data_IF_990302553809
#
_entry.id   IF_990302553809
#
_cell.length_a   1.000
_cell.length_b   1.000
_cell.length_c   1.000
_cell.angle_alpha   90.00
_cell.angle_beta   90.00
_cell.angle_gamma   90.00
#
_symmetry.space_group_name_H-M   'P 1'
#
loop_
_entity.id
_entity.type
_entity.pdbx_description
1 polymer ?
#
# COMPACT_ATOMS: atom_id res chain seq x y z
N UNK A 1 14.47 -16.21 -7.06
CA UNK A 1 14.16 -14.82 -6.77
C UNK A 1 13.38 -14.81 -5.05
N UNK A 2 12.45 -15.22 -5.44
CA UNK A 2 11.74 -15.55 -4.06
C UNK A 2 12.03 -16.16 -2.99
N UNK A 3 12.39 -17.52 -3.30
CA UNK A 3 12.96 -18.22 -2.04
C UNK A 3 14.53 -18.15 -1.64
N UNK A 4 15.33 -17.23 -2.36
CA UNK A 4 16.34 -16.94 -2.02
C UNK A 4 16.11 -15.54 -0.91
N UNK A 5 15.12 -14.49 -1.50
CA UNK A 5 14.57 -13.38 -0.65
C UNK A 5 13.83 -13.68 0.88
N UNK A 6 13.16 -14.89 0.57
CA UNK A 6 12.71 -15.73 1.59
C UNK A 6 13.48 -16.17 2.73
N UNK A 7 14.37 -16.91 2.20
CA UNK A 7 15.52 -17.11 3.11
C UNK A 7 16.75 -16.00 3.68
N UNK A 8 16.71 -15.41 3.58
CA UNK A 8 17.59 -13.98 4.09
C UNK A 8 16.54 -13.48 4.87
N UNK A 9 15.04 -13.05 4.23
CA UNK A 9 14.03 -12.26 5.42
C UNK A 9 13.44 -13.52 6.91
N UNK A 10 13.87 -14.66 6.40
CA UNK A 10 13.32 -15.67 7.57
C UNK A 10 13.78 -15.05 8.82
N UNK A 11 14.70 -15.17 9.04
CA UNK A 11 15.14 -14.57 10.78
C UNK A 11 14.14 -13.22 11.32
N UNK A 12 14.25 -12.30 10.46
CA UNK A 12 13.47 -11.46 10.83
C UNK A 12 11.98 -11.38 10.93
N UNK A 13 11.44 -12.16 9.93
CA UNK A 13 10.07 -12.71 9.68
C UNK A 13 9.80 -13.75 11.43
N UNK A 14 10.28 -14.58 11.79
CA UNK A 14 10.09 -15.44 13.17
C UNK A 14 10.16 -14.19 14.15
N UNK A 15 11.25 -13.12 14.05
CA UNK A 15 11.60 -12.18 15.33
C UNK A 15 10.27 -11.35 15.57
N UNK A 16 10.12 -10.75 14.32
CA UNK A 16 9.06 -9.85 14.38
C UNK A 16 7.50 -9.92 13.53
N UNK A 17 7.53 -10.84 13.54
CA UNK A 17 6.15 -11.32 12.90
C UNK A 17 5.68 -12.52 14.02
N UNK A 18 5.73 -13.65 14.24
CA UNK A 18 5.62 -14.88 14.72
C UNK A 18 5.53 -14.79 16.26
N UNK A 19 6.15 -13.68 17.65
CA UNK A 19 5.71 -13.40 18.47
C UNK A 19 4.69 -12.38 18.66
N UNK A 20 4.25 -11.69 17.82
CA UNK A 20 3.36 -10.76 17.44
C UNK A 20 1.61 -11.22 17.53
N UNK A 21 0.54 -10.61 18.10
CA UNK A 21 -0.52 -10.89 18.16
C UNK A 21 -1.52 -10.65 16.74
N UNK A 22 -2.45 -11.39 16.34
CA UNK A 22 -2.59 -11.30 15.42
C UNK A 22 -3.71 -9.84 14.86
N UNK A 23 -3.16 -8.82 14.05
CA UNK A 23 -3.14 -8.02 13.67
C UNK A 23 -3.35 -7.97 12.11
N UNK A 24 -3.53 -6.57 11.56
CA UNK A 24 -3.87 -6.46 10.14
C UNK A 24 -2.95 -6.69 9.08
N UNK A 25 -1.80 -5.99 10.07
CA UNK A 25 -0.08 -5.73 9.61
C UNK A 25 0.63 -7.23 9.48
N UNK A 26 0.05 -8.50 10.57
CA UNK A 26 0.34 -9.72 10.04
C UNK A 26 -0.84 -10.43 8.84
N UNK A 27 -2.17 -9.99 8.51
CA UNK A 27 -2.54 -10.52 8.15
C UNK A 27 -2.27 -10.59 6.27
N UNK A 28 -2.04 -8.94 6.16
CA UNK A 28 -1.37 -8.35 5.14
C UNK A 28 -0.10 -8.92 4.72
N UNK A 29 0.81 -8.98 5.90
CA UNK A 29 2.44 -9.67 5.67
C UNK A 29 1.89 -11.31 5.15
N UNK A 30 1.34 -11.92 5.55
CA UNK A 30 1.12 -13.24 5.21
C UNK A 30 0.51 -13.44 3.96
N UNK A 31 -0.97 -12.37 3.27
CA UNK A 31 -0.88 -12.02 2.36
C UNK A 31 -0.26 -11.59 1.33
N UNK A 32 0.67 -10.79 1.27
CA UNK A 32 1.55 -10.59 0.24
C UNK A 32 3.19 -11.92 0.29
N UNK A 33 3.01 -12.52 1.08
CA UNK A 33 4.19 -13.38 1.74
C UNK A 33 4.09 -14.72 0.58
N UNK A 34 2.95 -15.28 1.23
CA UNK A 34 2.31 -17.11 0.32
C UNK A 34 1.83 -16.87 -0.91
N UNK A 35 0.89 -16.02 -1.23
CA UNK A 35 0.40 -16.18 -2.36
C UNK A 35 1.35 -16.66 -3.08
N UNK A 36 2.10 -16.04 -3.72
CA UNK A 36 3.02 -16.44 -5.00
C UNK A 36 3.39 -17.61 -4.93
N UNK A 37 4.07 -18.11 -3.62
CA UNK A 37 3.91 -20.02 -3.94
C UNK A 37 2.65 -20.73 -4.43
N UNK A 38 1.62 -20.25 -3.99
CA UNK A 38 0.13 -21.05 -4.61
C UNK A 38 0.42 -21.03 -5.97
N UNK A 39 0.74 -19.23 -6.69
CA UNK A 39 0.83 -18.99 -8.39
C UNK A 39 1.76 -19.87 -8.55
N UNK A 40 3.18 -20.34 -8.18
CA UNK A 40 4.26 -21.19 -8.41
C UNK A 40 3.30 -22.92 -8.83
N UNK A 41 2.80 -23.27 -7.82
CA UNK A 41 2.14 -24.29 -7.68
C UNK A 41 0.88 -24.49 -8.67
N UNK A 42 0.16 -23.70 -9.31
CA UNK A 42 -0.76 -23.88 -10.03
C UNK A 42 0.69 -23.84 -11.80
N UNK A 43 1.44 -22.77 -11.08
CA UNK A 43 1.80 -22.86 -12.83
C UNK A 43 2.67 -24.73 -13.21
N UNK A 44 3.19 -24.65 -12.42
CA UNK A 44 3.82 -26.32 -12.57
C UNK A 44 2.75 -27.45 -12.66
N UNK A 45 1.62 -26.85 -12.23
CA UNK A 45 0.50 -27.68 -12.44
C UNK A 45 0.07 -27.83 -14.21
N UNK A 46 -0.40 -26.85 -14.35
CA UNK A 46 -0.38 -26.35 -15.56
C UNK A 46 0.67 -27.17 -16.95
N UNK A 47 1.87 -27.04 -16.38
CA UNK A 47 3.18 -27.25 -17.05
C UNK A 47 3.17 -29.00 -17.02
N UNK A 48 2.72 -29.91 -16.39
CA UNK A 48 2.90 -31.07 -15.70
C UNK A 48 1.59 -31.45 -16.06
N UNK A 49 0.62 -31.18 -16.60
CA UNK A 49 -0.52 -31.75 -16.63
C UNK A 49 -1.08 -32.50 -18.05
N UNK A 50 -0.97 -33.86 -18.32
CA UNK A 50 -0.88 -34.87 -18.97
C UNK A 50 -2.63 -34.69 -20.01
N UNK A 51 -2.36 -33.79 -20.53
CA UNK A 51 -4.14 -34.08 -21.72
C UNK A 51 -5.44 -33.65 -21.17
N UNK A 52 -4.48 -32.14 -20.45
CA UNK A 52 -5.65 -31.15 -19.93
C UNK A 52 -6.57 -31.30 -20.67
N UNK A 53 -7.99 -31.41 -20.26
CA UNK A 53 -9.34 -30.61 -20.88
C UNK A 53 -8.96 -29.24 -21.33
N UNK A 54 -9.97 -27.81 -22.05
CA UNK A 54 -9.81 -26.87 -22.50
C UNK A 54 -10.57 -26.46 -20.92
N UNK A 55 -11.09 -26.69 -20.52
CA UNK A 55 -12.34 -26.47 -18.93
C UNK A 55 -11.19 -26.51 -17.68
N UNK A 56 -10.30 -27.70 -18.05
CA UNK A 56 -9.42 -27.34 -16.93
C UNK A 56 -8.23 -26.63 -16.78
N UNK A 57 -7.69 -25.95 -18.43
CA UNK A 57 -6.99 -25.23 -18.44
C UNK A 57 -7.23 -23.47 -18.32
N UNK A 58 -8.82 -23.60 -18.75
CA UNK A 58 -9.39 -21.75 -18.28
C UNK A 58 -9.44 -21.93 -16.87
N UNK A 59 -10.05 -22.68 -15.91
CA UNK A 59 -9.87 -22.76 -14.80
C UNK A 59 -9.11 -22.74 -13.95
N UNK A 60 -7.75 -23.49 -14.04
CA UNK A 60 -6.19 -22.94 -13.51
C UNK A 60 -5.93 -21.47 -14.19
N UNK A 61 -6.05 -20.98 -15.03
CA UNK A 61 -5.20 -19.94 -16.06
C UNK A 61 -6.50 -18.57 -14.73
N UNK A 62 -7.56 -18.86 -14.94
CA UNK A 62 -8.90 -17.73 -14.17
C UNK A 62 -8.17 -17.74 -12.81
N UNK A 63 -7.83 -19.02 -12.00
CA UNK A 63 -7.36 -19.17 -10.74
C UNK A 63 -5.57 -18.51 -10.48
N UNK A 64 -5.46 -18.51 -11.19
CA UNK A 64 -3.76 -17.99 -11.26
C UNK A 64 -3.93 -16.55 -11.59
N UNK A 65 -5.06 -16.06 -12.26
CA UNK A 65 -5.16 -14.72 -12.64
C UNK A 65 -5.99 -13.72 -12.14
N UNK A 66 -7.03 -14.21 -11.25
CA UNK A 66 -7.43 -13.79 -9.92
C UNK A 66 -6.33 -13.92 -8.25
N UNK A 67 -5.81 -14.99 -8.53
CA UNK A 67 -4.96 -14.81 -7.56
C UNK A 67 -3.54 -13.66 -7.55
N UNK A 68 -2.84 -13.54 -9.19
CA UNK A 68 -2.49 -12.53 -9.40
C UNK A 68 -2.68 -11.37 -9.07
N UNK A 69 -3.89 -10.57 -9.57
CA UNK A 69 -4.89 -9.68 -8.99
C UNK A 69 -5.05 -9.37 -7.60
N UNK A 70 -5.57 -10.08 -7.25
CA UNK A 70 -5.79 -10.00 -5.80
C UNK A 70 -4.53 -9.41 -5.15
N UNK A 71 -3.08 -10.52 -5.41
CA UNK A 71 -1.97 -10.05 -4.71
C UNK A 71 -1.14 -8.52 -5.11
N UNK A 72 -1.43 -8.76 -6.01
CA UNK A 72 -0.95 -7.19 -6.60
C UNK A 72 -2.14 -6.13 -5.61
N UNK A 73 -2.86 -6.12 -5.48
CA UNK A 73 -3.95 -5.47 -4.95
C UNK A 73 -3.53 -5.01 -3.77
N UNK A 74 -3.11 -6.05 -2.68
CA UNK A 74 -3.13 -6.20 -1.66
C UNK A 74 -1.35 -5.53 -1.42
N UNK A 75 -0.82 -5.71 -2.25
CA UNK A 75 0.75 -5.04 -2.61
C UNK A 75 0.31 -3.68 -2.09
N UNK A 76 0.05 -2.86 -3.53
CA UNK A 76 -1.14 -1.82 -3.78
C UNK A 76 -1.20 -1.16 -2.45
N UNK A 77 -2.18 -1.97 -2.02
CA UNK A 77 -2.52 -1.25 -0.51
C UNK A 77 -1.75 -1.01 0.71
N UNK A 78 -0.79 -1.74 0.99
CA UNK A 78 -0.02 -1.61 1.48
C UNK A 78 1.03 -0.64 1.17
N UNK A 79 1.84 0.03 -0.29
CA UNK A 79 2.04 0.66 -0.78
C UNK A 79 1.26 2.19 -0.71
N UNK A 80 -0.03 2.43 -0.32
CA UNK A 80 -0.84 3.09 -0.49
C UNK A 80 -0.86 4.23 1.31
N UNK A 81 -0.91 2.73 1.81
CA UNK A 81 -1.18 2.56 3.51
C UNK A 81 0.10 3.49 3.82
N UNK A 82 1.25 3.28 3.59
CA UNK A 82 3.00 3.57 3.60
C UNK A 82 2.91 5.22 2.75
N UNK A 83 2.24 5.67 2.01
CA UNK A 83 2.17 6.77 1.04
C UNK A 83 1.18 7.63 2.09
N UNK A 84 0.46 7.07 2.73
CA UNK A 84 -0.67 7.92 3.34
C UNK A 84 -0.37 8.58 4.63
N UNK A 85 0.51 7.35 5.09
CA UNK A 85 1.00 7.99 6.51
C UNK A 85 2.17 9.00 6.30
N UNK A 86 3.08 8.78 5.43
CA UNK A 86 3.90 10.12 5.20
C UNK A 86 3.18 11.58 4.51
N UNK A 87 1.67 11.24 4.82
CA UNK A 87 1.15 12.17 4.03
C UNK A 87 0.40 13.00 5.52
N UNK A 88 0.72 12.69 6.80
CA UNK A 88 0.55 12.73 7.94
C UNK A 88 -1.10 12.46 7.83
N UNK A 89 -1.67 11.45 7.21
CA UNK A 89 -2.52 10.96 7.67
C UNK A 89 -3.86 11.74 7.12
N UNK A 90 -3.57 12.39 5.87
CA UNK A 90 -4.05 14.01 5.33
C UNK A 90 -5.58 12.98 4.88
N UNK A 91 -6.64 12.99 5.29
CA UNK A 91 -8.26 12.32 4.89
C UNK A 91 -8.45 12.76 3.59
N UNK A 92 -7.62 13.81 2.71
CA UNK A 92 -8.19 13.93 1.48
C UNK A 92 -7.31 12.94 0.56
N UNK A 93 -6.28 12.84 0.79
CA UNK A 93 -4.64 11.59 -0.19
C UNK A 93 -6.04 10.35 0.56
N UNK A 94 -6.35 9.76 1.49
CA UNK A 94 -6.90 9.33 1.76
C UNK A 94 -8.31 8.71 0.57
N UNK A 95 -9.37 9.65 1.10
CA UNK A 95 -10.32 9.67 0.00
C UNK A 95 -9.87 9.29 -1.34
N UNK A 96 -9.08 10.28 -1.93
CA UNK A 96 -8.59 10.29 -3.36
C UNK A 96 -8.84 8.80 -3.78
N UNK A 97 -7.76 8.21 -2.85
CA UNK A 97 -6.86 6.77 -2.99
C UNK A 97 -8.28 5.91 -3.00
N UNK A 98 -8.97 6.17 -1.85
CA UNK A 98 -10.13 4.89 -1.87
C UNK A 98 -11.18 4.90 -2.97
N UNK A 99 -11.18 6.47 -3.74
CA UNK A 99 -12.14 6.73 -4.74
C UNK A 99 -11.36 5.64 -6.05
N UNK A 100 -10.36 5.74 -6.31
CA UNK A 100 -8.81 5.19 -7.24
C UNK A 100 -9.14 4.08 -7.39
N UNK A 101 -8.80 3.59 -5.85
CA UNK A 101 -8.79 1.69 -6.02
C UNK A 101 -10.00 1.43 -5.92
N UNK A 102 -10.93 1.96 -5.28
CA UNK A 102 -12.40 1.40 -5.66
C UNK A 102 -12.78 1.46 -7.16
N UNK A 103 -12.34 2.49 -8.18
CA UNK A 103 -12.22 2.15 -9.25
C UNK A 103 -11.68 1.85 -10.28
N UNK A 104 -10.50 1.38 -10.25
CA UNK A 104 -9.70 0.90 -10.72
C UNK A 104 -9.45 -0.76 -10.46
N UNK A 105 -9.39 -1.15 -9.39
CA UNK A 105 -9.11 -2.76 -9.20
C UNK A 105 -10.57 -3.77 -9.23
N UNK A 106 -12.17 -3.09 -9.48
CA UNK A 106 -13.16 -3.27 -9.61
C UNK A 106 -13.28 -3.27 -11.73
N UNK A 107 -12.59 -2.11 -11.76
CA UNK A 107 -12.50 -1.94 -13.67
C UNK A 107 -11.31 -3.02 -14.49
N UNK A 108 -10.35 -3.51 -13.57
CA UNK A 108 -9.39 -4.28 -13.78
C UNK A 108 -9.70 -6.02 -14.23
N UNK A 109 -10.65 -5.97 -12.62
CA UNK A 109 -11.64 -7.42 -12.66
C UNK A 109 -12.28 -7.76 -13.75
N UNK A 110 -13.34 -6.66 -14.25
CA UNK A 110 -13.59 -7.01 -15.64
C UNK A 110 -13.24 -6.79 -16.16
N UNK A 111 -12.40 -6.09 -16.64
CA UNK A 111 -11.36 -6.73 -17.67
C UNK A 111 -10.42 -7.85 -17.95
N UNK A 112 -9.96 -8.10 -17.13
CA UNK A 112 -9.65 -9.93 -16.33
C UNK A 112 -10.46 -10.77 -17.08
N UNK A 113 -11.80 -10.35 -16.54
CA UNK A 113 -13.12 -11.46 -16.80
C UNK A 113 -13.77 -12.08 -18.49
N UNK A 114 -13.30 -10.81 -18.96
CA UNK A 114 -13.76 -10.86 -20.35
C UNK A 114 -12.69 -11.08 -20.88
N UNK A 115 -10.91 -10.67 -20.64
CA UNK A 115 -10.07 -11.63 -21.41
C UNK A 115 -10.28 -12.79 -21.66
N UNK A 116 -10.62 -13.12 -20.30
CA UNK A 116 -10.30 -14.91 -20.09
C UNK A 116 -11.60 -15.50 -21.03
N UNK A 117 -12.95 -15.17 -21.10
CA UNK A 117 -14.30 -15.39 -21.20
C UNK A 117 -14.15 -15.34 -23.00
N UNK A 118 -13.45 -14.37 -23.87
CA UNK A 118 -13.03 -14.29 -25.17
C UNK A 118 -11.57 -14.92 -25.57
N UNK A 119 -10.97 -15.44 -24.34
CA UNK A 119 -9.43 -15.96 -25.06
C UNK A 119 -9.93 -18.00 -25.23
N UNK A 120 -9.35 -18.16 -26.69
CA UNK A 120 -9.12 -19.96 -27.22
C UNK A 120 -8.01 -20.12 -26.11
N UNK A 121 -8.46 -21.43 -25.47
CA UNK A 121 -7.26 -21.98 -24.74
C UNK A 121 -7.29 -23.26 -25.68
N UNK A 122 -5.93 -23.82 -26.05
CA UNK A 122 -5.74 -25.04 -27.02
C UNK A 122 -4.64 -25.55 -26.08
N UNK A 123 -5.37 -27.05 -25.90
CA UNK A 123 -4.75 -28.15 -25.45
C UNK A 123 -3.59 -28.47 -25.94
N UNK A 124 -2.20 -28.67 -26.02
CA UNK A 124 -1.24 -28.70 -26.76
C UNK A 124 -1.32 -30.49 -27.29
N UNK A 125 -2.21 -30.98 -26.24
CA UNK A 125 -2.28 -32.72 -26.75
C UNK A 125 -3.09 -32.67 -28.27
N UNK A 126 -3.44 -31.54 -29.04
CA UNK A 126 -4.23 -30.98 -30.33
C UNK A 126 -3.24 -31.29 -31.08
N UNK A 127 -1.82 -30.98 -30.99
CA UNK A 127 -0.58 -30.82 -31.91
C UNK A 127 0.63 -31.77 -31.59
N UNK A 128 0.55 -32.29 -30.71
CA UNK A 128 1.63 -33.61 -30.31
C UNK A 128 1.08 -34.26 -29.21
N UNK A 129 1.27 -35.40 -28.98
CA UNK A 129 0.98 -36.44 -28.02
C UNK A 129 2.15 -36.35 -27.02
N UNK A 130 3.14 -36.01 -27.27
CA UNK A 130 4.74 -35.81 -26.60
C UNK A 130 4.34 -34.50 -25.87
N UNK A 131 3.48 -33.23 -26.09
CA UNK A 131 3.77 -31.89 -25.41
C UNK A 131 2.98 -32.24 -24.13
N UNK A 132 2.98 -31.76 -23.11
CA UNK A 132 2.25 -31.57 -21.88
C UNK A 132 2.31 -30.30 -21.45
N UNK A 133 0.84 -29.83 -21.57
CA UNK A 133 0.71 -28.19 -21.14
C UNK A 133 -0.63 -27.27 -21.61
N UNK A 134 -0.74 -26.59 -20.81
CA UNK A 134 -1.65 -25.49 -21.44
C UNK A 134 -1.52 -24.58 -22.46
N UNK A 135 -1.84 -24.01 -23.66
CA UNK A 135 -1.36 -22.71 -23.82
C UNK A 135 -2.30 -21.48 -24.51
N UNK A 136 -2.18 -20.44 -24.30
CA UNK A 136 -3.20 -19.48 -24.54
C UNK A 136 -2.62 -19.39 -26.47
N UNK A 137 -4.18 -19.43 -27.09
CA UNK A 137 -3.96 -18.90 -28.47
C UNK A 137 -4.67 -18.15 -29.00
N UNK A 138 -5.36 -17.87 -28.37
CA UNK A 138 -6.49 -16.57 -28.65
C UNK A 138 -5.53 -15.27 -28.59
N UNK A 139 -5.78 -14.85 -29.87
CA UNK A 139 -5.27 -13.03 -30.00
C UNK A 139 -5.83 -12.44 -29.30
N UNK A 140 -5.70 -12.03 -27.85
CA UNK A 140 -7.10 -11.18 -27.12
C UNK A 140 -6.06 -10.08 -27.15
N UNK A 141 -6.26 -8.28 -27.16
CA UNK A 141 -5.64 -7.52 -27.11
C UNK A 141 -6.41 -7.07 -26.13
N UNK A 142 -7.10 -7.56 -24.95
CA UNK A 142 -7.87 -6.64 -23.37
C UNK A 142 -6.44 -7.05 -22.41
N UNK A 143 -5.12 -7.60 -22.02
CA UNK A 143 -5.19 -7.67 -21.46
C UNK A 143 -3.89 -6.64 -21.08
N UNK A 144 -3.40 -5.67 -21.96
CA UNK A 144 -2.79 -4.34 -22.10
C UNK A 144 -3.81 -3.72 -21.33
N UNK A 145 -5.29 -3.58 -21.12
CA UNK A 145 -5.88 -2.62 -20.73
C UNK A 145 -5.66 -2.80 -18.83
N UNK A 146 -5.52 -3.89 -18.56
CA UNK A 146 -5.23 -3.93 -17.08
C UNK A 146 -4.07 -3.61 -16.52
N UNK A 147 -2.77 -3.73 -17.28
CA UNK A 147 -1.85 -3.13 -17.03
C UNK A 147 -1.90 -1.74 -17.26
N UNK A 148 -2.67 -0.56 -18.06
CA UNK A 148 -2.64 0.45 -17.99
C UNK A 148 -3.15 0.99 -17.06
N UNK A 149 -4.36 0.52 -15.90
CA UNK A 149 -5.21 0.66 -14.77
C UNK A 149 -4.29 0.77 -13.70
N UNK A 150 -3.33 -0.29 -13.76
CA UNK A 150 -2.46 -0.49 -12.81
C UNK A 150 -1.14 0.32 -12.84
N UNK A 151 -0.55 0.88 -13.89
CA UNK A 151 0.03 1.80 -14.66
C UNK A 151 -0.23 2.90 -14.12
N UNK A 152 -1.92 3.84 -13.98
CA UNK A 152 -2.30 4.96 -13.67
C UNK A 152 -2.50 5.04 -12.22
N UNK A 153 -2.81 3.32 -11.52
CA UNK A 153 -2.56 4.08 -10.15
C UNK A 153 -1.54 3.79 -9.62
N UNK A 154 -0.12 3.03 -9.82
CA UNK A 154 1.18 3.22 -9.61
C UNK A 154 1.38 4.68 -9.79
N UNK A 155 1.53 5.10 -10.93
CA UNK A 155 1.86 6.60 -11.22
C UNK A 155 1.36 7.52 -10.24
N UNK A 156 0.01 7.74 -9.28
CA UNK A 156 -0.07 8.41 -8.65
C UNK A 156 0.34 8.19 -7.52
N UNK A 157 0.16 6.82 -6.90
CA UNK A 157 1.40 6.39 -5.27
C UNK A 157 2.91 7.01 -6.10
N UNK A 158 3.35 6.80 -6.58
CA UNK A 158 5.18 6.94 -6.93
C UNK A 158 4.98 8.68 -6.69
N UNK A 159 4.25 9.08 -7.94
CA UNK A 159 3.88 10.85 -7.47
C UNK A 159 3.89 11.27 -6.48
N UNK A 160 2.58 10.94 -5.76
CA UNK A 160 2.79 11.35 -4.25
C UNK A 160 3.92 11.44 -2.99
N UNK A 161 4.94 9.82 -3.03
CA UNK A 161 5.69 8.90 -2.16
C UNK A 161 6.78 10.14 -2.96
N UNK A 162 7.17 10.52 -4.10
CA UNK A 162 8.36 11.47 -4.65
C UNK A 162 7.89 13.16 -4.14
N UNK A 163 6.76 13.52 -4.11
CA UNK A 163 6.69 14.97 -4.02
C UNK A 163 6.85 14.92 -2.17
N UNK A 164 6.11 13.85 -1.49
CA UNK A 164 6.66 14.64 0.00
C UNK A 164 7.68 13.80 0.21
N UNK A 165 8.78 12.87 -0.47
CA UNK A 165 10.00 12.42 -0.05
C UNK A 165 10.93 14.18 -0.54
N UNK A 166 10.62 14.40 -1.90
CA UNK A 166 11.07 15.80 -1.92
C UNK A 166 11.34 17.12 -1.17
N UNK A 167 10.03 17.19 -0.48
CA UNK A 167 9.52 18.30 0.76
C UNK A 167 10.17 18.07 1.82
N UNK A 168 10.33 16.77 2.64
CA UNK A 168 11.43 16.54 3.93
C UNK A 168 12.69 16.73 3.21
N UNK A 169 12.82 15.80 1.91
CA UNK A 169 14.59 16.57 1.76
C UNK A 169 15.12 17.91 1.74
N UNK A 170 14.39 18.29 1.36
CA UNK A 170 14.50 20.26 1.39
C UNK A 170 14.21 21.03 2.68
N UNK A 171 13.57 20.23 3.62
CA UNK A 171 13.45 20.84 5.31
C UNK A 171 14.27 20.09 6.26
N UNK A 172 14.91 19.33 5.96
CA UNK A 172 15.68 18.45 6.91
C UNK A 172 17.07 17.29 6.73
N UNK A 173 17.31 18.40 5.66
CA UNK A 173 18.89 17.36 4.62
C UNK A 173 20.46 17.52 6.07
N UNK A 174 19.57 18.18 7.10
CA UNK A 174 20.88 18.88 7.86
C UNK A 174 20.78 17.56 9.50
N UNK A 175 20.05 16.93 9.14
CA UNK A 175 19.89 16.16 10.06
C UNK A 175 19.98 14.62 11.17
N UNK A 176 19.70 14.21 9.87
CA UNK A 176 19.66 12.18 9.84
C UNK A 176 20.09 11.36 8.72
N UNK A 177 21.11 10.71 8.94
CA UNK A 177 21.29 9.49 7.91
C UNK A 177 20.16 8.31 7.91
N UNK A 178 19.18 8.20 8.56
CA UNK A 178 18.11 7.12 8.82
C UNK A 178 16.52 8.23 8.17
N UNK A 179 16.48 9.00 7.34
CA UNK A 179 15.52 9.69 6.64
C UNK A 179 16.20 9.14 5.10
N UNK A 180 17.98 9.14 4.85
CA UNK A 180 18.46 9.53 3.51
C UNK A 180 18.45 7.93 3.40
N UNK A 181 18.13 6.73 4.09
CA UNK A 181 18.39 5.30 3.84
C UNK A 181 16.93 5.13 3.79
N UNK A 182 16.22 5.41 4.19
CA UNK A 182 14.40 4.95 4.23
C UNK A 182 13.63 5.39 2.39
N UNK A 183 14.35 6.78 2.31
CA UNK A 183 13.88 7.27 1.46
C UNK A 183 14.35 6.75 0.06
N UNK A 184 15.78 6.47 0.11
CA UNK A 184 17.00 5.95 -0.96
C UNK A 184 16.43 4.70 -1.30
N UNK A 185 16.22 3.57 -0.30
CA UNK A 185 15.75 2.02 -0.54
C UNK A 185 14.10 2.13 -0.71
N UNK A 186 13.78 2.58 -0.12
CA UNK A 186 11.81 2.84 -0.15
C UNK A 186 11.59 3.18 -2.01
N UNK A 187 12.25 4.38 -2.30
CA UNK A 187 11.32 5.20 -3.65
C UNK A 187 12.02 4.11 -4.69
N UNK A 188 13.42 3.51 -4.58
CA UNK A 188 13.61 2.74 -5.55
C UNK A 188 12.78 1.48 -5.93
N UNK A 189 12.39 0.98 -5.07
CA UNK A 189 11.49 -0.05 -5.14
C UNK A 189 10.36 0.21 -5.84
N UNK A 190 9.79 1.42 -5.14
CA UNK A 190 8.38 2.28 -6.43
C UNK A 190 8.43 2.20 -7.69
N UNK A 191 10.09 2.60 -8.43
CA UNK A 191 10.68 2.77 -9.34
C UNK A 191 10.42 1.48 -10.29
N UNK A 192 11.10 0.69 -9.32
CA UNK A 192 11.37 -0.69 -9.92
C UNK A 192 10.17 -1.37 -10.52
N UNK A 193 9.14 -1.15 -9.42
CA UNK A 193 7.73 -1.95 -9.54
C UNK A 193 6.99 -0.97 -10.96
N UNK A 194 7.11 0.48 -11.07
CA UNK A 194 6.59 1.63 -12.30
C UNK A 194 7.43 0.96 -13.21
N UNK A 195 8.35 0.53 -13.38
CA UNK A 195 9.53 -0.19 -14.45
C UNK A 195 8.88 -1.22 -15.16
N UNK A 196 8.92 -2.35 -14.54
CA UNK A 196 7.87 -3.51 -14.79
C UNK A 196 6.81 -3.71 -15.72
N UNK A 197 5.76 -2.42 -14.17
CA UNK A 197 4.49 -1.92 -15.41
C UNK A 197 4.37 -1.38 -16.48
N UNK A 198 4.78 -1.02 -16.30
CA UNK A 198 5.61 -0.28 -17.72
C UNK A 198 6.50 -1.05 -18.96
N UNK A 199 6.89 -1.91 -19.04
CA UNK A 199 7.47 -3.24 -19.55
C UNK A 199 5.85 -4.08 -19.85
N UNK A 200 5.08 -4.21 -19.21
CA UNK A 200 3.96 -5.22 -19.48
C UNK A 200 2.78 -4.70 -20.06
N UNK A 201 2.91 -3.15 -19.96
CA UNK A 201 1.98 -2.19 -21.04
C UNK A 201 2.74 -2.01 -22.50
N UNK A 202 4.12 -2.01 -22.37
CA UNK A 202 4.85 -2.07 -24.03
C UNK A 202 4.80 -3.14 -24.75
N UNK A 203 5.22 -3.78 -23.83
CA UNK A 203 5.21 -5.45 -24.87
C UNK A 203 4.18 -5.81 -25.78
N UNK A 204 3.20 -6.19 -24.94
CA UNK A 204 2.17 -6.47 -25.66
C UNK A 204 1.79 -5.88 -26.86
N UNK A 205 1.85 -4.08 -26.73
CA UNK A 205 1.58 -3.54 -27.70
C UNK A 205 2.82 -3.68 -28.46
N UNK A 206 3.86 -3.72 -28.55
CA UNK A 206 5.21 -3.66 -29.36
C UNK A 206 5.26 -5.08 -30.28
N UNK A 207 4.94 -5.71 -30.03
CA UNK A 207 4.99 -7.53 -30.11
C UNK A 207 3.63 -8.32 -29.67
N UNK A 208 2.33 -8.08 -30.50
CA UNK A 208 0.82 -9.34 -29.72
C UNK A 208 1.14 -10.24 -29.59
N UNK A 209 2.55 -11.02 -30.60
CA UNK A 209 2.61 -12.28 -30.82
C UNK A 209 3.82 -12.76 -29.58
N UNK A 210 4.60 -12.22 -28.99
CA UNK A 210 4.97 -12.86 -27.79
C UNK A 210 4.00 -13.19 -26.42
N UNK A 211 4.15 -14.15 -25.76
CA UNK A 211 4.11 -14.69 -24.27
C UNK A 211 4.50 -13.89 -23.09
N UNK A 212 3.84 -12.95 -22.56
CA UNK A 212 3.96 -12.02 -21.78
C UNK A 212 4.15 -12.51 -20.50
N UNK A 213 3.92 -13.77 -19.98
CA UNK A 213 3.79 -14.78 -19.04
C UNK A 213 4.87 -14.72 -18.03
N UNK A 214 6.39 -14.60 -18.16
CA UNK A 214 6.83 -14.39 -17.90
C UNK A 214 7.63 -12.51 -17.22
N UNK A 215 6.81 -12.01 -17.66
CA UNK A 215 6.97 -10.40 -17.20
C UNK A 215 5.73 -9.92 -16.24
N UNK A 216 4.83 -10.85 -16.06
CA UNK A 216 3.72 -10.23 -15.03
C UNK A 216 4.19 -11.31 -14.07
N UNK A 217 4.80 -12.41 -14.62
CA UNK A 217 5.21 -13.70 -13.01
C UNK A 217 5.85 -12.65 -12.38
N UNK A 218 7.03 -12.27 -12.61
CA UNK A 218 8.37 -11.23 -12.64
C UNK A 218 7.77 -10.40 -12.20
N UNK A 219 6.74 -9.16 -12.55
CA UNK A 219 6.53 -8.10 -11.59
C UNK A 219 5.74 -8.61 -10.78
N UNK A 220 4.85 -9.85 -10.56
CA UNK A 220 3.94 -10.22 -9.55
C UNK A 220 5.08 -10.63 -8.27
N UNK A 221 5.94 -10.84 -8.75
CA UNK A 221 7.16 -11.62 -7.19
C UNK A 221 7.74 -10.37 -6.69
N UNK A 222 8.34 -9.36 -7.62
CA UNK A 222 8.98 -8.01 -7.05
C UNK A 222 7.69 -7.46 -6.62
N UNK A 223 6.06 -7.22 -6.73
CA UNK A 223 5.33 -6.42 -6.08
C UNK A 223 5.92 -7.34 -4.33
N UNK A 224 5.64 -8.61 -4.35
CA UNK A 224 5.54 -9.56 -2.86
C UNK A 224 6.76 -9.34 -2.16
N UNK A 225 7.94 -9.12 -2.67
CA UNK A 225 9.36 -8.91 -2.54
C UNK A 225 9.36 -7.56 -1.91
N UNK A 226 8.49 -6.33 -2.39
CA UNK A 226 8.77 -5.32 -2.32
C UNK A 226 7.96 -4.99 -0.62
N UNK A 227 6.42 -5.63 -0.57
CA UNK A 227 5.67 -5.69 0.14
C UNK A 227 5.90 -6.20 1.37
N UNK A 228 6.81 -7.19 1.13
CA UNK A 228 7.69 -8.33 2.46
C UNK A 228 8.63 -7.51 3.13
N UNK A 229 9.29 -6.34 2.44
CA UNK A 229 10.39 -6.01 2.96
C UNK A 229 10.35 -4.51 3.10
N UNK A 230 9.63 -3.82 3.29
CA UNK A 230 8.65 -2.59 3.67
C UNK A 230 8.13 -3.10 4.70
N UNK A 231 7.14 -4.06 5.30
CA UNK A 231 7.26 -4.75 6.24
C UNK A 231 7.35 -4.96 7.33
N UNK A 232 8.18 -5.59 6.97
CA UNK A 232 9.42 -5.99 7.70
C UNK A 232 10.47 -4.70 8.39
N UNK A 233 11.08 -3.95 7.22
CA UNK A 233 11.99 -3.15 7.86
C UNK A 233 10.84 -1.40 8.63
N UNK A 234 9.55 -1.65 8.40
CA UNK A 234 9.03 -0.82 9.45
C UNK A 234 8.60 -1.51 10.58
N UNK A 235 8.90 -2.79 10.89
CA UNK A 235 8.50 -3.47 12.09
C UNK A 235 9.61 -3.33 12.97
N UNK A 236 10.91 -3.87 12.29
CA UNK A 236 12.48 -3.69 12.63
C UNK A 236 12.91 -2.37 13.16
N UNK A 237 12.19 -1.25 12.74
CA UNK A 237 12.66 0.28 12.96
C UNK A 237 11.85 0.47 14.51
N UNK A 238 10.54 0.10 14.86
CA UNK A 238 8.97 -0.02 16.09
C UNK A 238 9.80 -0.68 16.87
N UNK A 239 10.42 -2.22 17.20
CA UNK A 239 10.84 -2.96 17.42
C UNK A 239 12.45 -1.80 18.57
N UNK A 240 13.36 -1.20 17.53
CA UNK A 240 14.32 -0.19 18.39
C UNK A 240 14.20 0.96 19.21
N UNK A 241 12.83 1.18 18.70
CA UNK A 241 12.59 2.12 19.38
C UNK A 241 11.73 1.92 20.66
N UNK A 242 11.30 0.64 21.01
CA UNK A 242 10.59 0.03 22.21
C UNK A 242 11.68 0.16 23.31
N UNK A 243 11.61 1.10 24.43
CA UNK A 243 12.45 1.10 25.54
C UNK A 243 12.46 -0.33 26.46
N UNK A 244 12.05 -0.78 26.35
CA UNK A 244 11.44 -2.55 27.42
C UNK A 244 12.27 -3.35 27.05
N UNK A 245 13.24 -3.21 25.87
CA UNK A 245 14.19 -4.46 25.81
C UNK A 245 15.75 -4.20 26.14
N UNK A 246 15.97 -3.18 26.26
CA UNK A 246 17.66 -2.95 26.60
C UNK A 246 17.71 -1.97 27.77
N UNK A 247 18.07 -2.87 29.06
CA UNK A 247 18.67 -1.88 30.31
C UNK A 247 20.19 -1.83 29.79
N UNK A 248 20.28 -0.42 29.84
CA UNK A 248 21.83 0.49 29.25
C UNK A 248 21.81 0.96 28.19
N UNK A 249 21.62 2.36 29.15
CA UNK A 249 22.74 3.76 28.50
C UNK A 249 22.81 3.65 27.37
N UNK A 250 22.40 5.11 26.77
CA UNK A 250 22.70 5.79 26.17
C UNK A 250 21.50 7.28 25.66
N UNK A 251 21.76 8.32 26.36
CA UNK A 251 21.07 9.78 25.79
C UNK A 251 21.23 9.94 24.36
N UNK A 252 20.34 10.02 24.10
CA UNK A 252 20.55 10.57 22.67
C UNK A 252 19.18 11.03 21.84
N UNK A 253 18.79 12.34 21.21
CA UNK A 253 17.64 13.16 20.74
C UNK A 253 16.47 12.47 20.60
N UNK A 254 15.16 13.09 20.83
CA UNK A 254 13.83 12.67 19.86
C UNK A 254 14.16 13.65 18.37
N UNK A 255 14.63 12.43 17.73
CA UNK A 255 14.32 12.79 15.73
C UNK A 255 13.87 11.85 14.79
N UNK A 256 12.65 12.52 14.62
CA UNK A 256 11.75 11.91 13.18
C UNK A 256 11.82 10.32 13.72
N UNK A 257 11.29 9.83 14.64
CA UNK A 257 10.14 8.71 15.41
C UNK A 257 8.58 8.36 14.93
N UNK A 258 8.40 10.06 14.15
CA UNK A 258 6.72 9.93 14.07
C UNK A 258 6.34 9.24 13.33
N UNK A 259 7.29 9.02 12.28
CA UNK A 259 6.40 8.26 10.64
C UNK A 259 6.42 6.53 10.28
N UNK A 260 7.06 6.30 11.28
CA UNK A 260 7.78 4.70 11.15
C UNK A 260 6.37 3.79 12.20
N UNK A 261 6.08 4.46 13.32
CA UNK A 261 5.28 4.14 14.42
C UNK A 261 3.72 4.63 14.25
N UNK A 262 3.60 5.37 13.33
CA UNK A 262 2.66 5.80 12.22
C UNK A 262 1.68 4.95 11.47
N UNK A 263 2.71 4.50 10.85
CA UNK A 263 2.25 3.71 9.94
C UNK A 263 2.16 2.07 10.64
N UNK A 264 2.59 1.40 11.43
CA UNK A 264 2.28 0.51 11.87
C UNK A 264 1.51 0.76 13.23
N UNK A 265 0.99 1.86 13.51
CA UNK A 265 -0.47 2.45 14.75
C UNK A 265 -1.71 2.12 13.06
N UNK A 266 -1.47 2.37 12.46
CA UNK A 266 -2.55 2.44 10.75
C UNK A 266 -2.49 1.28 10.79
N UNK A 267 -2.34 0.14 10.58
CA UNK A 267 -2.16 -0.99 10.23
C UNK A 267 -2.47 -1.94 11.19
N UNK A 268 -2.07 -1.88 12.50
CA UNK A 268 -2.21 -2.72 13.26
C UNK A 268 -2.88 -2.19 15.12
N UNK A 269 -3.48 -0.90 14.40
CA UNK A 269 -4.24 -0.36 15.52
C UNK A 269 -5.47 -0.85 15.45
N UNK A 270 -6.15 -0.40 16.92
CA UNK A 270 -7.80 -1.07 17.41
C UNK A 270 -8.72 -0.31 16.76
N UNK A 271 -9.01 -0.55 15.77
CA UNK A 271 -9.95 0.18 14.57
C UNK A 271 -9.76 -0.34 13.23
N UNK A 272 -9.03 -1.72 12.68
CA UNK A 272 -8.81 -2.58 12.15
C UNK A 272 -9.95 -2.99 10.90
N UNK A 273 -11.40 -2.24 11.80
CA UNK A 273 -12.26 -1.94 10.65
C UNK A 273 -12.57 -0.54 10.73
N UNK A 274 -12.40 0.01 9.39
CA UNK A 274 -12.72 1.76 9.82
C UNK A 274 -13.48 2.17 9.88
N UNK A 275 -13.56 2.62 11.64
CA UNK A 275 -14.41 3.66 12.39
C UNK A 275 -14.18 4.58 11.98
N UNK A 276 -14.70 5.24 11.28
CA UNK A 276 -14.52 6.93 10.82
C UNK A 276 -15.02 7.37 12.57
N UNK A 277 -14.30 8.39 12.83
CA UNK A 277 -14.27 9.88 13.65
C UNK A 277 -12.89 10.26 13.37
N UNK A 278 -14.28 11.67 12.59
CA UNK A 278 -13.54 12.66 12.69
C UNK A 278 -12.67 13.50 13.26
N UNK A 279 -11.66 13.28 13.90
CA UNK A 279 -10.81 14.18 14.92
C UNK A 279 -10.65 15.20 14.28
N UNK A 280 -11.94 16.54 14.89
CA UNK A 280 -11.33 17.93 14.27
C UNK A 280 -10.81 18.01 15.62
N UNK A 281 -9.38 18.74 15.01
CA UNK A 281 -8.58 19.87 15.76
C UNK A 281 -9.36 20.66 16.34
N UNK A 282 -9.87 20.45 17.59
CA UNK A 282 -9.76 22.02 18.24
C UNK A 282 -9.44 22.48 19.49
N UNK A 283 -8.01 23.32 19.76
CA UNK A 283 -7.25 23.36 20.70
C UNK A 283 -8.27 23.73 22.13
N UNK A 284 -7.83 23.32 23.09
CA UNK A 284 -8.75 23.70 24.40
C UNK A 284 -7.71 23.64 25.57
N UNK A 285 -7.76 24.81 25.63
CA UNK A 285 -6.30 25.41 26.37
C UNK A 285 -7.45 25.18 27.82
N UNK A 286 -6.92 24.65 29.17
CA UNK A 286 -7.07 25.20 30.59
C UNK A 286 -5.93 24.95 31.46
N UNK A 287 -5.35 25.76 31.49
CA UNK A 287 -4.66 25.71 32.92
C UNK A 287 -5.03 25.45 34.01
N UNK A 288 -4.30 24.95 34.81
CA UNK A 288 -4.34 24.65 36.58
C UNK A 288 -5.17 25.42 37.28
N UNK A 289 -5.73 25.38 38.32
CA UNK A 289 -6.21 26.27 39.19
C UNK A 289 -7.31 26.19 40.27
N UNK A 290 -7.64 25.38 41.10
CA UNK A 290 -7.56 25.46 42.36
C UNK A 290 -8.73 26.29 42.78
N UNK A 291 -9.80 26.02 43.68
CA UNK A 291 -10.63 27.44 44.68
C UNK A 291 -11.99 26.86 44.78
N UNK A 292 -12.32 26.42 45.88
CA UNK A 292 -13.37 26.82 46.84
C UNK A 292 -14.23 27.93 46.55
N UNK A 293 -15.56 27.61 46.95
CA UNK A 293 -16.49 28.40 47.16
C UNK A 293 -18.22 29.05 46.48
N UNK A 294 -18.84 28.40 47.81
CA UNK A 294 -20.20 28.35 47.29
C UNK A 294 -21.45 29.10 46.79
N UNK A 295 -22.57 28.05 46.85
CA UNK A 295 -23.87 28.26 46.56
C UNK A 295 -24.61 29.22 47.32
N UNK A 296 -24.73 30.36 46.90
CA UNK A 296 -26.25 31.40 46.91
C UNK A 296 -27.04 32.04 45.94
N UNK A 297 -28.50 31.93 46.40
CA UNK A 297 -29.22 32.36 44.87
C UNK A 297 -29.48 33.97 44.50
N UNK A 298 -30.19 33.82 43.35
CA UNK A 298 -30.32 35.12 42.93
C UNK A 298 -30.71 36.53 43.61
N UNK A 299 -31.74 37.43 43.18
CA UNK A 299 -32.30 37.64 41.29
C UNK A 299 -32.24 39.05 40.68
N UNK A 300 -32.95 39.20 39.88
CA UNK A 300 -33.55 40.30 38.91
C UNK A 300 -33.16 41.77 38.12
N UNK A 301 -33.36 41.83 36.92
CA UNK A 301 -33.31 42.80 36.65
C UNK A 301 -32.53 43.64 35.36
N UNK A 302 -33.26 43.71 33.82
CA UNK A 302 -33.95 44.48 33.13
C UNK A 302 -33.42 45.77 32.35
N UNK A 303 -32.70 45.41 30.97
CA UNK A 303 -33.49 46.49 29.92
C UNK A 303 -32.06 47.09 30.01
N UNK A 304 -31.77 48.25 28.79
CA UNK A 304 -31.12 49.45 28.32
C UNK A 304 -30.60 49.28 27.18
N UNK A 305 -30.97 49.62 25.90
CA UNK A 305 -30.58 50.30 24.82
C UNK A 305 -29.53 51.64 24.80
N UNK A 306 -28.36 51.77 24.44
CA UNK A 306 -27.85 52.82 23.93
C UNK A 306 -27.42 52.88 23.30
N UNK A 307 -27.52 54.29 22.37
CA UNK A 307 -27.00 54.45 21.28
C UNK A 307 -25.59 55.27 21.29
N UNK A 308 -24.63 55.17 20.15
CA UNK A 308 -23.80 56.54 19.58
C UNK A 308 -23.69 57.60 20.05
N UNK A 309 -22.48 58.35 20.29
CA UNK A 309 -21.88 59.05 19.25
C UNK A 309 -20.60 58.85 19.01
N UNK A 310 -19.89 58.77 17.47
CA UNK A 310 -18.92 59.37 17.01
C UNK A 310 -18.12 60.35 17.06
N UNK A 311 -16.99 60.76 17.26
CA UNK A 311 -15.95 62.03 16.65
C UNK A 311 -14.95 61.43 15.59
N UNK A 312 -15.15 62.06 14.69
CA UNK A 312 -14.00 62.32 13.97
C UNK A 312 -12.88 63.48 14.03
N UNK A 313 -11.47 63.40 13.60
CA UNK A 313 -10.33 64.35 13.69
C UNK A 313 -9.56 63.78 12.88
N UNK A 314 -9.39 63.89 11.56
CA UNK A 314 -8.58 64.97 10.64
C UNK A 314 -6.62 64.94 11.14
N UNK A 315 -5.96 64.11 9.75
CA UNK A 315 -4.68 64.75 9.64
C UNK A 315 -3.46 65.72 10.03
N UNK A 316 -2.46 64.91 9.84
CA UNK A 316 -1.37 65.44 9.36
C UNK A 316 0.30 65.08 10.21
N UNK A 317 1.38 65.20 9.54
CA UNK A 317 1.53 66.17 7.83
C UNK A 317 1.73 65.46 6.64
#
# INVERSE_FOLDING_TARGET
MQVYDHSLTFADEVAFIWPERWSLGKVLFFLARYPPYADLAIFITELMAKRPTERWCRNMFLAAAWLNLIGISITEFILFLRTWALWNRNTRVLIAMIILGGTAFPAAGFVLTNFILDVQFTAISTISPELSGCFVSGRSRMIYLDFIILMVYETVIVTLTVIIGFRHYREDFHHSNFLQSFFKDGILYYLYLFMFTVANVVIPIASPREPVQFLIELQRIMHSICAVRILLHIREIKRSHDPSSTAGESTSMPSTTLDTGVILDTIDGPGGLMTFTSRSNAPFERGEGSGEGDVVRGPSGSTGIELVPMAHVTQGP
#
